data_IF_180262977883
#
_entry.id   IF_180262977883
#
_cell.length_a   1.000
_cell.length_b   1.000
_cell.length_c   1.000
_cell.angle_alpha   90.00
_cell.angle_beta   90.00
_cell.angle_gamma   90.00
#
_symmetry.space_group_name_H-M   'P 1'
#
loop_
_entity.id
_entity.type
_entity.pdbx_description
1 polymer ?
#
# COMPACT_ATOMS: atom_id res chain seq x y z
N UNK A 1 -5.83 8.98 -18.13
CA UNK A 1 -6.13 7.65 -17.52
C UNK A 1 -7.98 8.22 -17.15
N UNK A 2 -8.15 9.00 -16.29
CA UNK A 2 -9.56 9.85 -15.91
C UNK A 2 -10.52 9.38 -16.95
N UNK A 3 -10.15 10.34 -17.69
CA UNK A 3 -11.13 10.44 -18.68
C UNK A 3 -12.01 8.83 -19.48
N UNK A 4 -10.36 8.12 -19.62
CA UNK A 4 -10.81 6.51 -19.98
C UNK A 4 -11.51 6.13 -19.27
N UNK A 5 -11.63 5.74 -18.17
CA UNK A 5 -11.66 5.15 -17.30
C UNK A 5 -13.30 5.78 -16.85
N UNK A 6 -13.60 7.05 -16.79
CA UNK A 6 -15.08 7.47 -17.28
C UNK A 6 -15.54 6.98 -18.19
N UNK A 7 -15.63 7.18 -19.08
CA UNK A 7 -16.09 6.94 -20.68
C UNK A 7 -16.01 5.31 -20.91
N UNK A 8 -15.06 5.06 -20.40
CA UNK A 8 -15.29 3.40 -20.78
C UNK A 8 -15.06 1.89 -19.65
N UNK A 9 -14.78 2.30 -18.76
CA UNK A 9 -14.92 1.61 -17.16
C UNK A 9 -15.81 1.94 -16.21
N UNK A 10 -16.81 2.29 -16.45
CA UNK A 10 -18.13 2.74 -15.72
C UNK A 10 -17.46 3.35 -14.47
N UNK A 11 -16.39 4.60 -14.40
CA UNK A 11 -15.86 5.11 -13.02
C UNK A 11 -17.22 5.65 -12.71
N UNK A 12 -17.90 5.97 -11.43
CA UNK A 12 -18.82 6.93 -11.38
C UNK A 12 -18.55 7.60 -9.86
N UNK A 13 -18.56 8.92 -9.62
CA UNK A 13 -17.89 9.46 -8.91
C UNK A 13 -19.46 10.25 -7.92
N UNK A 14 -19.44 10.52 -7.01
CA UNK A 14 -20.75 10.69 -5.67
C UNK A 14 -20.08 11.16 -4.09
N UNK A 15 -21.04 11.61 -3.53
CA UNK A 15 -20.44 12.05 -2.12
C UNK A 15 -19.35 10.88 -1.76
N UNK A 16 -19.44 9.46 -1.78
CA UNK A 16 -18.37 8.65 -1.08
C UNK A 16 -16.75 8.47 -2.05
N UNK A 17 -17.35 9.09 -3.39
CA UNK A 17 -16.13 8.88 -4.12
C UNK A 17 -15.74 10.01 -5.04
N UNK A 18 -14.07 10.66 -4.61
CA UNK A 18 -13.74 11.94 -5.41
C UNK A 18 -12.75 10.94 -6.12
N UNK A 19 -12.60 12.23 -7.08
CA UNK A 19 -11.41 12.44 -7.80
C UNK A 19 -10.51 13.56 -8.11
N UNK A 20 -9.00 13.63 -7.46
CA UNK A 20 -8.40 14.72 -7.37
C UNK A 20 -7.37 14.22 -8.60
N UNK A 21 -7.22 14.95 -9.82
CA UNK A 21 -5.86 15.10 -10.70
C UNK A 21 -5.30 15.94 -10.74
N UNK A 22 -3.94 15.03 -9.79
CA UNK A 22 -3.08 15.98 -9.33
C UNK A 22 -1.41 15.04 -8.98
N UNK A 23 -0.34 15.31 -9.29
CA UNK A 23 1.24 14.66 -8.94
C UNK A 23 0.61 14.45 -7.27
N UNK A 24 0.60 12.89 -7.08
CA UNK A 24 0.09 12.19 -5.98
C UNK A 24 1.26 12.28 -4.56
N UNK A 25 2.85 12.40 -4.97
CA UNK A 25 3.32 13.06 -4.13
C UNK A 25 3.04 14.23 -3.62
N UNK A 26 2.87 15.17 -4.61
CA UNK A 26 2.67 16.46 -4.13
C UNK A 26 1.12 16.63 -3.40
N UNK A 27 0.25 15.76 -3.71
CA UNK A 27 -1.23 15.63 -3.02
C UNK A 27 -0.91 15.05 -1.20
N UNK A 28 0.03 13.93 -1.62
CA UNK A 28 0.35 13.47 -0.05
C UNK A 28 0.90 14.50 0.76
N UNK A 29 2.36 15.46 0.18
CA UNK A 29 2.48 16.95 1.03
C UNK A 29 1.53 17.45 1.98
N UNK A 30 0.16 18.28 0.83
CA UNK A 30 -0.07 18.96 0.67
C UNK A 30 -1.07 18.58 1.82
N UNK A 31 -1.64 17.45 2.22
CA UNK A 31 -2.91 16.79 2.51
C UNK A 31 -2.64 16.57 3.94
N UNK A 32 -1.20 16.23 4.73
CA UNK A 32 -0.78 16.90 5.70
C UNK A 32 -0.18 17.93 6.24
N UNK A 33 -0.11 18.68 5.16
CA UNK A 33 -0.14 20.23 5.86
C UNK A 33 -0.95 21.00 6.33
N UNK A 34 -2.46 20.28 5.27
CA UNK A 34 -3.61 20.41 5.95
C UNK A 34 -4.42 20.12 6.70
N UNK A 35 -3.17 19.00 7.69
CA UNK A 35 -3.77 18.21 9.18
C UNK A 35 -4.80 17.45 8.57
N UNK A 36 -4.74 16.63 7.09
CA UNK A 36 -5.97 15.38 6.97
C UNK A 36 -5.38 14.08 7.57
N UNK A 37 -6.24 13.55 7.64
CA UNK A 37 -5.70 11.88 8.35
C UNK A 37 -6.38 10.71 7.47
N UNK A 38 -6.16 9.94 6.80
CA UNK A 38 -6.87 8.25 6.41
C UNK A 38 -6.63 8.08 7.47
N UNK A 39 -7.98 6.53 7.67
CA UNK A 39 -7.45 5.13 7.58
C UNK A 39 -7.31 4.24 6.71
N UNK A 40 -7.07 4.36 5.58
CA UNK A 40 -6.66 3.44 4.60
C UNK A 40 -5.59 4.36 3.56
N UNK A 41 -4.88 3.94 3.20
CA UNK A 41 -4.08 4.62 2.22
C UNK A 41 -3.52 3.51 1.09
N UNK A 42 -3.72 3.65 -0.32
CA UNK A 42 -3.56 2.57 -1.05
C UNK A 42 -2.41 3.37 -1.95
N UNK A 43 -1.36 2.64 -2.51
CA UNK A 43 -0.40 2.92 -3.41
C UNK A 43 0.08 1.86 -4.14
N UNK A 44 -0.94 2.26 -5.53
CA UNK A 44 -0.58 1.73 -6.66
C UNK A 44 -0.11 2.24 -7.69
N UNK A 45 1.40 3.06 -7.80
CA UNK A 45 2.09 3.96 -8.34
C UNK A 45 2.88 3.20 -9.12
N UNK A 46 2.99 2.89 -10.19
CA UNK A 46 3.94 1.92 -11.27
C UNK A 46 4.57 2.60 -12.59
N UNK A 47 5.98 2.22 -12.54
CA UNK A 47 6.15 2.42 -13.85
C UNK A 47 5.82 1.24 -15.32
N UNK A 48 5.54 1.48 -16.16
CA UNK A 48 5.22 0.89 -17.37
C UNK A 48 6.25 -0.11 -18.43
N UNK A 49 7.25 -0.17 -17.48
CA UNK A 49 8.46 0.00 -18.27
C UNK A 49 9.61 -1.05 -17.21
N UNK A 50 10.08 -2.06 -17.79
CA UNK A 50 10.61 -3.43 -17.01
C UNK A 50 12.04 -2.82 -16.65
N UNK A 51 12.70 -1.84 -17.23
CA UNK A 51 13.98 -1.09 -16.48
C UNK A 51 14.55 -0.85 -15.49
N UNK A 52 13.30 -0.37 -14.52
CA UNK A 52 13.08 -0.32 -13.46
C UNK A 52 13.52 -1.07 -12.86
N UNK A 53 14.47 -1.37 -11.10
CA UNK A 53 14.79 -1.88 -10.44
C UNK A 53 13.57 -2.83 -9.31
N UNK A 54 12.37 -1.66 -9.05
CA UNK A 54 10.88 -1.52 -8.59
C UNK A 54 10.35 -1.15 -9.85
N UNK A 55 8.84 -2.01 -10.37
CA UNK A 55 8.20 -1.23 -10.78
C UNK A 55 7.17 -0.60 -10.07
N UNK A 56 6.56 -1.02 -8.91
CA UNK A 56 6.01 -0.45 -7.97
C UNK A 56 6.23 -0.37 -6.75
N UNK A 57 6.42 0.09 -5.55
CA UNK A 57 5.53 1.64 -5.61
C UNK A 57 7.01 2.19 -6.69
N UNK A 58 6.88 3.42 -7.74
CA UNK A 58 7.68 4.24 -8.34
C UNK A 58 8.60 4.63 -7.29
N UNK A 59 9.88 5.34 -7.93
CA UNK A 59 11.17 5.73 -6.82
C UNK A 59 10.57 7.08 -6.30
N UNK A 60 10.16 7.91 -6.70
CA UNK A 60 9.17 9.44 -6.15
C UNK A 60 8.55 9.02 -4.80
N UNK A 61 8.02 7.98 -4.67
CA UNK A 61 7.71 7.42 -3.46
C UNK A 61 8.02 6.44 -2.36
N UNK A 62 9.22 6.32 -3.23
CA UNK A 62 10.69 5.67 -2.10
C UNK A 62 11.06 6.73 -1.73
N UNK A 63 11.59 8.01 -1.81
CA UNK A 63 11.35 8.73 -1.25
C UNK A 63 11.44 9.32 0.69
N UNK A 64 12.24 8.92 1.31
CA UNK A 64 11.94 9.33 2.68
C UNK A 64 11.31 10.25 3.06
N UNK A 65 11.16 11.28 2.49
CA UNK A 65 10.56 12.74 2.80
C UNK A 65 8.83 12.38 2.90
N UNK A 66 8.63 11.59 1.77
CA UNK A 66 7.61 11.00 1.03
C UNK A 66 6.85 9.59 1.84
N UNK A 67 8.00 8.87 2.18
CA UNK A 67 7.16 7.51 3.02
C UNK A 67 6.69 8.06 4.45
N UNK A 68 7.76 9.25 4.89
CA UNK A 68 7.22 10.31 6.28
C UNK A 68 6.18 11.10 5.78
N UNK A 69 5.55 11.00 4.51
CA UNK A 69 4.34 11.97 4.85
C UNK A 69 3.47 11.15 4.64
N UNK A 70 3.76 9.87 4.13
CA UNK A 70 2.55 8.78 3.85
C UNK A 70 1.87 8.41 5.23
N UNK A 71 3.32 8.09 6.35
CA UNK A 71 3.16 7.65 7.60
C UNK A 71 2.02 8.83 8.64
N UNK A 72 2.16 10.00 8.47
CA UNK A 72 1.86 11.02 8.94
C UNK A 72 0.30 11.60 8.42
N UNK A 73 -0.01 11.12 7.02
CA UNK A 73 -1.41 10.97 6.04
C UNK A 73 -2.01 9.82 6.98
N UNK A 74 -1.99 8.54 7.29
CA UNK A 74 -2.65 7.61 8.05
C UNK A 74 -3.04 7.83 9.34
N UNK A 75 -3.61 7.43 9.79
CA UNK A 75 -4.63 7.33 11.47
C UNK A 75 -3.29 6.62 11.88
N UNK A 76 -3.38 6.94 13.58
CA UNK A 76 -2.24 6.03 14.35
C UNK A 76 -3.20 4.36 14.27
N UNK A 77 -4.38 3.81 14.16
CA UNK A 77 -4.78 2.89 13.68
C UNK A 77 -4.45 2.31 12.34
N UNK A 78 -4.36 3.52 11.38
CA UNK A 78 -4.51 3.41 9.68
C UNK A 78 -3.49 2.65 9.12
N UNK A 79 -3.77 2.20 7.99
CA UNK A 79 -2.79 1.38 7.01
C UNK A 79 -2.59 1.58 5.66
N UNK A 80 -1.03 2.15 5.82
CA UNK A 80 -0.56 1.88 4.13
C UNK A 80 -0.27 0.73 3.48
N UNK A 81 -0.92 0.53 2.43
CA UNK A 81 -0.95 -0.71 1.29
C UNK A 81 -0.76 -0.58 0.23
N UNK A 82 0.27 -1.30 -0.33
CA UNK A 82 1.32 -0.95 -1.54
C UNK A 82 0.91 -2.22 -2.20
N UNK A 83 0.65 -1.85 -3.81
CA UNK A 83 0.95 -3.01 -4.34
C UNK A 83 2.55 -3.03 -5.23
N UNK A 84 2.99 -4.03 -4.31
CA UNK A 84 4.55 -4.20 -4.38
C UNK A 84 5.11 -5.08 -5.75
N UNK A 85 5.61 -4.97 -6.58
CA UNK A 85 6.13 -5.20 -7.88
C UNK A 85 7.24 -5.53 -8.61
N UNK A 86 8.55 -6.17 -8.34
CA UNK A 86 9.94 -6.06 -8.82
C UNK A 86 9.80 -5.86 -10.11
N UNK A 87 10.72 -4.87 -10.58
CA UNK A 87 11.27 -5.03 -12.08
C UNK A 87 12.28 -5.33 -12.46
N UNK A 88 13.62 -5.30 -12.57
CA UNK A 88 14.55 -5.72 -12.76
C UNK A 88 16.25 -6.67 -11.83
N UNK A 89 15.10 -6.20 -10.31
CA UNK A 89 15.57 -7.19 -9.28
C UNK A 89 14.77 -7.92 -8.76
N UNK A 90 15.20 -8.85 -7.97
CA UNK A 90 15.13 -9.90 -7.43
C UNK A 90 13.52 -9.75 -6.43
N UNK A 91 12.14 -10.52 -6.23
CA UNK A 91 11.19 -10.54 -5.01
C UNK A 91 11.63 -10.16 -4.09
N UNK A 92 12.84 -11.37 -3.28
CA UNK A 92 13.68 -10.83 -2.12
C UNK A 92 13.82 -9.22 -2.00
N UNK A 93 15.08 -9.13 -3.20
CA UNK A 93 15.91 -7.91 -2.68
C UNK A 93 14.48 -6.43 -2.63
N UNK A 94 13.58 -6.41 -3.93
CA UNK A 94 12.76 -5.76 -3.53
C UNK A 94 11.78 -5.51 -1.91
N UNK A 95 11.76 -6.80 -1.02
CA UNK A 95 10.96 -6.65 0.20
C UNK A 95 11.76 -6.67 1.03
N UNK A 96 12.96 -6.38 0.92
CA UNK A 96 14.26 -5.74 1.60
C UNK A 96 14.82 -4.69 1.80
N UNK A 97 14.62 -3.89 0.43
CA UNK A 97 14.79 -2.90 0.60
C UNK A 97 13.57 -1.79 1.10
N UNK A 98 12.52 -2.68 0.25
CA UNK A 98 10.74 -1.67 0.76
C UNK A 98 10.89 -1.78 2.76
N UNK A 99 11.07 -3.06 3.07
CA UNK A 99 11.09 -3.32 4.33
C UNK A 99 12.11 -2.33 5.50
N UNK A 100 13.22 -1.91 4.58
CA UNK A 100 14.51 -1.11 5.63
C UNK A 100 14.35 0.53 5.26
N UNK A 101 13.42 1.06 4.20
CA UNK A 101 12.75 2.45 3.74
C UNK A 101 11.61 2.43 4.88
N UNK A 102 11.13 1.66 5.01
CA UNK A 102 9.59 1.81 5.66
C UNK A 102 9.55 1.64 6.84
N UNK A 103 10.17 0.63 7.67
CA UNK A 103 10.87 0.82 8.77
C UNK A 103 11.12 1.87 9.73
N UNK A 104 11.50 2.86 8.78
CA UNK A 104 12.05 4.28 9.08
C UNK A 104 11.32 4.56 10.07
N UNK A 105 9.80 4.81 9.68
CA UNK A 105 8.65 5.92 9.69
C UNK A 105 7.38 5.06 9.87
N UNK A 106 7.39 3.50 9.99
CA UNK A 106 6.29 2.67 10.49
C UNK A 106 6.80 1.97 11.23
N UNK A 107 6.07 1.77 12.48
CA UNK A 107 6.35 0.65 13.42
C UNK A 107 6.09 -0.77 13.34
N UNK A 108 5.32 -1.40 12.37
CA UNK A 108 5.27 -2.58 11.71
C UNK A 108 4.90 -2.56 10.20
N UNK A 109 5.67 -3.62 9.35
CA UNK A 109 5.74 -3.33 7.88
C UNK A 109 5.25 -4.61 7.42
N UNK A 110 4.72 -5.46 6.99
CA UNK A 110 4.83 -6.80 6.40
C UNK A 110 4.52 -7.03 4.94
N UNK A 111 4.33 -8.40 4.45
CA UNK A 111 4.07 -8.41 2.96
C UNK A 111 2.84 -9.76 2.80
N UNK A 112 1.93 -10.28 2.05
CA UNK A 112 1.46 -11.02 1.59
C UNK A 112 1.39 -11.26 0.52
N UNK A 113 1.87 -12.65 -0.06
CA UNK A 113 1.53 -12.97 -1.56
C UNK A 113 0.34 -12.65 -1.61
N UNK A 114 0.32 -12.06 -3.56
CA UNK A 114 -1.31 -12.13 -3.49
C UNK A 114 -0.97 -12.69 -4.86
N UNK A 115 -0.49 -12.81 -6.09
CA UNK A 115 -0.83 -13.38 -7.48
C UNK A 115 0.45 -12.92 -8.16
N UNK A 116 1.43 -14.01 -8.86
CA UNK A 116 2.20 -13.68 -9.77
C UNK A 116 3.02 -12.94 -8.84
N UNK A 117 3.72 -11.69 -10.02
CA UNK A 117 4.82 -11.11 -9.06
C UNK A 117 4.34 -9.87 -7.94
N UNK A 118 3.22 -9.68 -8.15
CA UNK A 118 3.06 -8.85 -6.93
C UNK A 118 2.46 -9.27 -5.73
N UNK A 119 3.07 -8.51 -4.78
CA UNK A 119 2.72 -8.95 -3.34
C UNK A 119 1.80 -7.62 -2.67
N UNK A 120 1.40 -7.74 -1.85
CA UNK A 120 0.44 -6.72 -1.16
C UNK A 120 1.85 -6.03 0.19
N UNK A 121 2.21 -4.92 0.46
CA UNK A 121 3.27 -4.73 1.04
C UNK A 121 2.66 -3.57 2.11
N UNK A 122 2.55 -3.64 3.30
CA UNK A 122 1.60 -3.06 4.06
C UNK A 122 2.27 -2.41 5.61
N UNK A 123 2.44 -1.50 5.90
CA UNK A 123 2.96 -0.81 6.86
C UNK A 123 1.46 -0.41 8.05
N UNK A 124 1.56 -0.30 9.13
CA UNK A 124 0.97 0.45 10.05
C UNK A 124 1.92 1.38 11.09
N UNK A 125 0.85 2.31 11.84
CA UNK A 125 1.33 3.11 12.85
C UNK A 125 1.47 2.45 13.98
N UNK A 126 0.98 1.24 14.15
CA UNK A 126 0.70 0.90 15.78
C UNK A 126 0.64 -0.38 15.10
N UNK A 127 1.53 -2.15 15.73
CA UNK A 127 1.54 -3.42 15.50
C UNK A 127 0.49 -3.76 15.69
N UNK A 128 -0.34 -4.93 14.53
CA UNK A 128 -1.81 -5.43 15.21
C UNK A 128 -1.81 -6.28 16.28
N UNK A 129 -2.98 -5.54 17.23
CA UNK A 129 -3.56 -6.28 18.24
C UNK A 129 -3.65 -8.10 18.17
N UNK A 130 -2.56 -9.55 17.69
CA UNK A 130 -2.83 -10.65 17.79
C UNK A 130 -4.20 -11.31 18.24
N UNK A 131 -4.29 -10.92 19.33
CA UNK A 131 -5.77 -11.26 20.09
C UNK A 131 -7.00 -10.84 19.21
N UNK A 132 -7.08 -9.83 18.92
CA UNK A 132 -8.45 -9.20 18.11
C UNK A 132 -8.52 -9.52 16.54
N UNK A 133 -7.70 -10.03 15.74
CA UNK A 133 -7.83 -10.01 14.40
C UNK A 133 -9.50 -10.78 14.22
N UNK A 134 -10.18 -10.01 13.19
CA UNK A 134 -11.15 -10.58 12.35
C UNK A 134 -10.09 -11.61 11.18
N UNK A 135 -10.51 -12.42 10.85
CA UNK A 135 -9.66 -13.01 9.73
C UNK A 135 -10.90 -12.54 8.42
N UNK A 136 -9.88 -11.53 7.55
CA UNK A 136 -10.63 -10.92 6.60
C UNK A 136 -11.26 -12.01 5.74
N UNK A 137 -10.39 -12.87 5.46
CA UNK A 137 -10.79 -14.10 4.16
C UNK A 137 -11.75 -14.74 4.74
N UNK A 138 -12.06 -15.39 6.16
CA UNK A 138 -12.93 -16.14 6.71
C UNK A 138 -14.01 -14.94 7.16
N UNK A 139 -14.14 -13.49 7.17
CA UNK A 139 -15.18 -13.19 7.14
C UNK A 139 -16.01 -12.73 5.57
N UNK A 140 -15.49 -12.50 4.77
CA UNK A 140 -15.56 -12.46 3.63
C UNK A 140 -16.00 -13.72 2.90
N UNK A 141 -15.86 -14.98 3.60
CA UNK A 141 -16.05 -16.40 3.04
C UNK A 141 -15.51 -16.88 1.82
N UNK A 142 -14.25 -16.39 2.02
CA UNK A 142 -12.96 -17.47 1.19
C UNK A 142 -12.56 -18.54 2.21
N UNK A 143 -12.41 -19.26 1.30
CA UNK A 143 -11.70 -20.76 1.56
C UNK A 143 -10.23 -19.88 1.99
N UNK A 144 -10.08 -20.31 3.40
CA UNK A 144 -8.72 -20.11 4.15
C UNK A 144 -7.67 -21.14 3.53
N UNK A 145 -6.30 -20.76 3.25
CA UNK A 145 -5.60 -21.68 2.37
C UNK A 145 -5.11 -22.10 3.83
N UNK A 146 -4.46 -23.98 3.85
CA UNK A 146 -4.39 -24.31 5.14
C UNK A 146 -3.22 -24.59 5.78
N UNK A 147 -2.45 -23.05 5.43
CA UNK A 147 -1.55 -22.78 6.31
C UNK A 147 -1.12 -21.63 7.02
N UNK A 148 -2.67 -21.58 7.60
CA UNK A 148 -2.62 -20.11 8.94
C UNK A 148 -3.70 -21.05 9.78
N UNK A 149 -3.63 -22.42 10.02
CA UNK A 149 -4.12 -22.99 10.93
C UNK A 149 -2.75 -23.81 11.82
N UNK A 150 -2.15 -23.58 11.68
CA UNK A 150 -0.29 -24.22 12.31
C UNK A 150 -0.33 -22.98 13.89
N UNK A 151 -0.73 -23.44 15.21
CA UNK A 151 -0.40 -22.63 16.18
C UNK A 151 1.64 -22.74 16.29
N UNK A 152 1.90 -21.62 16.20
CA UNK A 152 3.34 -21.74 16.72
C UNK A 152 3.53 -22.07 18.43
N UNK A 153 3.56 -23.29 18.28
CA UNK A 153 4.51 -24.09 19.61
C UNK A 153 5.85 -23.60 19.71
#
# INVERSE_FOLDING_TARGET
MAYVASKWFSLKLDSHHSLVVADGVSFVEEEVKKGRTYDVLFLDACYSDSRYKILCPTDAFLANKVIHSMSRLISYDGILVINAAPGSMSMTEERKVLTELFSEFFRYCNTRIASGINEVFYCMNRAPDIGKHVNLFEFLGFPVPARLSSPLS
#
